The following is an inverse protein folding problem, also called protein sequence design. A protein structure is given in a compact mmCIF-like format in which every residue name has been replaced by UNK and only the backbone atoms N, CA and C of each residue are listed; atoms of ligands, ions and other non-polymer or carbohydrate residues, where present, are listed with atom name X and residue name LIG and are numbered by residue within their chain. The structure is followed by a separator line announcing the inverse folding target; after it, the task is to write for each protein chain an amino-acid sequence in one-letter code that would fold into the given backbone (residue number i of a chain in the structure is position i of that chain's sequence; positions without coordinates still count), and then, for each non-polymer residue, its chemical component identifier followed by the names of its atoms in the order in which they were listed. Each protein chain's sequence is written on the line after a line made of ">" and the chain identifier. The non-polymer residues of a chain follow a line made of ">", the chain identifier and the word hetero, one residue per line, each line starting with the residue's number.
data_IF_590438711259
#
_entry.id   IF_590438711259
#
_cell.length_a   1.000
_cell.length_b   1.000
_cell.length_c   1.000
_cell.angle_alpha   90.00
_cell.angle_beta   90.00
_cell.angle_gamma   90.00
#
_symmetry.space_group_name_H-M   'P 1'
#
loop_
_entity.id
_entity.type
_entity.pdbx_description
1 polymer ?
#
# COMPACT_ATOMS: atom_id res chain seq x y z
N UNK A 1 -12.85 -2.61 7.61
CA UNK A 1 -11.90 -3.30 6.76
C UNK A 1 -10.63 -2.36 7.20
N UNK A 2 -9.47 -3.38 7.78
CA UNK A 2 -7.62 -2.93 7.62
C UNK A 2 -7.66 -3.26 6.28
N UNK A 3 -7.20 -2.69 5.22
CA UNK A 3 -6.63 -2.41 3.78
C UNK A 3 -5.11 -2.03 4.52
N UNK A 4 -3.95 -3.29 3.47
CA UNK A 4 -2.89 -2.89 3.30
C UNK A 4 -2.72 -2.38 1.84
N UNK A 5 -2.34 -1.19 1.78
CA UNK A 5 -1.99 -0.66 0.18
C UNK A 5 -0.83 -0.78 -0.18
N UNK A 6 -0.72 -1.43 -1.51
CA UNK A 6 0.33 -1.25 -2.26
C UNK A 6 1.14 0.21 -2.56
N UNK A 7 2.26 0.31 -2.97
CA UNK A 7 2.44 1.45 -3.46
C UNK A 7 2.26 2.15 -4.68
N UNK A 8 2.01 1.20 -5.35
CA UNK A 8 1.36 1.53 -6.81
C UNK A 8 -0.54 1.96 -6.90
N UNK A 9 -1.04 1.90 -5.56
CA UNK A 9 -2.57 2.49 -5.41
C UNK A 9 -2.19 3.97 -5.05
N UNK A 10 -1.40 4.28 -4.26
CA UNK A 10 -1.04 5.45 -3.85
C UNK A 10 -0.38 6.25 -5.44
N UNK A 11 0.46 5.99 -5.48
CA UNK A 11 0.80 6.52 -6.79
C UNK A 11 -0.06 7.03 -8.05
N UNK A 12 -0.69 6.06 -8.13
CA UNK A 12 -1.73 6.06 -9.40
C UNK A 12 -2.54 7.51 -9.24
N UNK A 13 -2.92 7.57 -7.58
CA UNK A 13 -3.26 9.34 -7.63
C UNK A 13 -2.59 10.41 -7.75
N UNK A 14 -1.30 9.79 -6.91
CA UNK A 14 -0.25 11.21 -6.62
C UNK A 14 -0.22 11.65 -8.54
N UNK A 15 -0.09 10.76 -9.34
CA UNK A 15 0.48 11.01 -10.62
C UNK A 15 -0.41 10.84 -11.55
N UNK A 16 -1.01 10.68 -11.24
CA UNK A 16 -2.97 10.78 -12.20
C UNK A 16 -2.96 9.60 -12.67
N UNK A 17 -2.32 8.56 -12.47
CA UNK A 17 -2.42 7.52 -14.18
C UNK A 17 -3.33 7.35 -14.68
N UNK A 18 -4.08 7.81 -15.73
CA UNK A 18 -5.47 7.34 -16.29
C UNK A 18 -6.22 6.27 -16.20
N UNK A 19 -5.58 5.11 -16.35
CA UNK A 19 -6.72 3.47 -16.46
C UNK A 19 -6.54 3.41 -14.69
N UNK A 20 -5.90 3.79 -13.94
CA UNK A 20 -6.04 3.53 -12.45
C UNK A 20 -6.38 4.31 -11.46
N UNK A 21 -6.45 5.74 -11.89
CA UNK A 21 -6.91 6.72 -10.72
C UNK A 21 -7.75 7.04 -10.57
N UNK A 22 -9.16 6.14 -10.58
CA UNK A 22 -10.55 6.58 -10.62
C UNK A 22 -10.67 5.34 -9.14
N UNK A 23 -10.62 4.05 -9.17
CA UNK A 23 -10.73 3.13 -8.34
C UNK A 23 -9.46 3.03 -7.21
N UNK A 24 -8.52 3.67 -7.68
CA UNK A 24 -7.85 4.07 -6.29
C UNK A 24 -7.78 5.48 -5.51
N UNK A 25 -8.65 6.19 -5.93
CA UNK A 25 -8.54 7.18 -5.69
C UNK A 25 -9.99 6.92 -4.63
N UNK A 26 -10.88 6.24 -4.80
CA UNK A 26 -12.06 6.07 -4.46
C UNK A 26 -11.58 5.13 -3.42
N UNK A 27 -10.43 4.50 -2.93
CA UNK A 27 -10.51 3.79 -2.22
C UNK A 27 -9.75 4.73 -1.53
N UNK A 28 -9.24 5.64 -1.95
CA UNK A 28 -8.24 6.82 -1.13
C UNK A 28 -9.31 7.73 -0.06
N UNK A 29 -10.52 7.83 -0.62
CA UNK A 29 -11.31 8.57 -0.23
C UNK A 29 -12.23 8.19 0.82
N UNK A 30 -12.10 6.93 0.68
CA UNK A 30 -12.94 5.52 1.63
C UNK A 30 -11.86 5.60 3.28
N UNK A 31 -10.34 5.42 2.64
CA UNK A 31 -9.76 5.62 4.07
C UNK A 31 -9.90 7.12 5.12
N UNK A 32 -9.78 8.21 4.01
CA UNK A 32 -9.92 9.41 4.49
C UNK A 32 -10.72 9.54 5.37
N UNK A 33 -11.96 8.76 5.06
CA UNK A 33 -13.03 9.30 5.44
C UNK A 33 -13.32 8.44 6.52
N UNK A 34 -12.56 7.51 7.12
CA UNK A 34 -12.71 6.03 8.13
C UNK A 34 -13.51 5.43 7.62
N UNK A 35 -14.21 5.27 6.05
CA UNK A 35 -14.75 4.15 6.09
C UNK A 35 -13.59 2.54 6.36
N UNK A 36 -12.58 3.01 5.78
CA UNK A 36 -11.91 1.57 6.06
C UNK A 36 -10.17 2.69 6.69
N UNK A 37 -9.89 1.50 7.53
CA UNK A 37 -7.94 1.52 7.80
C UNK A 37 -7.17 1.37 7.00
N UNK A 38 -6.90 2.52 6.28
CA UNK A 38 -5.65 2.22 5.63
C UNK A 38 -3.98 1.70 6.28
N UNK A 39 -3.78 0.87 5.76
CA UNK A 39 -1.89 0.49 6.17
C UNK A 39 -1.01 0.64 5.32
N UNK A 40 -0.03 1.28 5.64
CA UNK A 40 1.12 1.05 4.48
C UNK A 40 2.60 0.21 5.52
N UNK A 41 3.40 -0.51 4.76
CA UNK A 41 4.60 -1.02 5.27
C UNK A 41 5.27 0.34 6.04
N UNK A 42 6.62 0.34 6.54
CA UNK A 42 7.43 1.67 6.99
C UNK A 42 8.44 1.38 5.49
N UNK A 43 8.89 0.52 5.37
CA UNK A 43 10.06 0.69 4.36
C UNK A 43 8.89 1.78 2.76
N UNK A 44 7.63 1.41 2.84
CA UNK A 44 7.03 2.46 1.73
C UNK A 44 7.07 3.91 1.95
N UNK A 45 7.26 4.55 3.07
CA UNK A 45 7.17 5.90 3.41
C UNK A 45 8.42 6.40 2.94
N UNK A 46 9.58 5.81 2.91
CA UNK A 46 10.97 6.86 2.46
C UNK A 46 11.03 6.24 0.67
N UNK A 47 10.16 4.91 0.19
CA UNK A 47 10.63 4.84 -0.87
C UNK A 47 8.91 5.78 -1.94
N UNK A 48 8.25 6.33 -1.47
CA UNK A 48 6.97 7.04 -1.68
C UNK A 48 7.67 8.42 -1.65
N UNK A 49 8.27 8.81 -1.22
CA UNK A 49 8.89 10.39 -0.65
C UNK A 49 10.10 10.34 -1.98
N UNK A 50 11.24 9.66 -2.11
CA UNK A 50 11.71 9.64 -2.86
C UNK A 50 11.17 9.95 -4.42
N UNK A 51 10.00 8.97 -4.75
CA UNK A 51 9.79 9.08 -6.17
C UNK A 51 8.70 10.12 -6.27
N UNK A 52 8.08 10.59 -5.17
CA UNK A 52 7.18 11.97 -5.37
C UNK A 52 7.95 13.21 -5.35
N UNK A 53 9.57 12.84 -4.60
CA UNK A 53 10.70 14.39 -4.82
C UNK A 53 11.03 14.20 -6.19
N UNK A 54 11.39 12.63 -6.80
CA UNK A 54 11.37 12.98 -8.21
C UNK A 54 10.90 13.70 -9.34
N UNK A 55 9.28 13.32 -9.29
CA UNK A 55 8.34 13.57 -10.07
C UNK A 55 8.41 15.32 -9.51
N UNK A 56 7.97 15.62 -8.49
CA UNK A 56 7.29 16.61 -8.47
C UNK A 56 8.00 17.68 -7.17
N UNK A 57 9.05 17.46 -6.88
CA UNK A 57 10.24 18.19 -5.97
C UNK A 57 10.20 18.11 -4.52
N UNK A 58 11.03 18.34 -3.73
CA UNK A 58 11.20 18.39 -2.52
C UNK A 58 9.65 18.62 -1.28
N UNK A 59 9.42 20.03 -1.84
CA UNK A 59 7.98 20.25 -0.89
C UNK A 59 6.80 19.63 -1.34
N UNK A 60 6.31 19.01 -2.72
CA UNK A 60 5.48 17.87 -2.79
C UNK A 60 5.55 16.83 -2.14
N UNK A 61 7.18 16.35 -1.72
CA UNK A 61 6.89 15.02 -1.52
C UNK A 61 6.96 14.88 0.16
N UNK A 62 7.40 16.25 0.55
CA UNK A 62 6.73 16.64 2.13
C UNK A 62 5.62 16.27 2.78
N UNK A 63 4.85 17.59 1.79
CA UNK A 63 3.34 17.60 2.02
C UNK A 63 2.43 16.21 1.73
N UNK A 64 3.11 15.35 0.82
CA UNK A 64 2.16 13.75 0.35
C UNK A 64 2.65 13.48 1.97
N UNK A 65 4.08 13.23 2.26
CA UNK A 65 4.21 12.20 3.46
C UNK A 65 3.67 12.48 4.79
N UNK A 66 2.99 14.02 4.88
CA UNK A 66 2.26 14.48 6.12
C UNK A 66 1.16 13.69 5.65
N UNK A 67 0.70 14.10 4.64
CA UNK A 67 -0.83 13.67 4.58
C UNK A 67 -0.88 12.11 4.73
N UNK A 68 0.17 11.16 4.11
CA UNK A 68 0.24 9.72 4.46
C UNK A 68 -0.26 9.45 5.75
N UNK A 69 0.95 10.11 7.10
CA UNK A 69 0.91 10.17 8.24
C UNK A 69 -0.47 10.30 8.97
N UNK A 70 -1.15 11.38 8.49
CA UNK A 70 -2.32 12.00 8.95
C UNK A 70 -3.72 10.78 8.80
N UNK A 71 -3.47 10.04 7.30
CA UNK A 71 -4.28 9.29 7.24
C UNK A 71 -4.26 7.90 7.53
N UNK A 72 -2.94 7.09 7.44
CA UNK A 72 -2.50 5.57 7.42
C UNK A 72 -1.92 5.38 8.53
N UNK A 73 -1.86 3.92 9.18
CA UNK A 73 -1.43 3.29 10.06
C UNK A 73 -0.23 2.96 9.21
N UNK A 74 1.26 2.94 9.73
CA UNK A 74 2.27 2.89 9.31
C UNK A 74 3.02 1.33 10.22
N UNK A 75 3.09 0.42 9.50
CA UNK A 75 3.60 -0.78 10.17
C UNK A 75 5.27 -0.63 10.62
N UNK A 76 5.60 -1.17 11.66
CA UNK A 76 7.10 -1.00 11.79
C UNK A 76 6.78 -2.15 11.77
N UNK A 77 8.67 -2.32 10.98
CA UNK A 77 9.41 -3.45 10.11
C UNK A 77 10.60 -3.89 10.71
N UNK A 78 10.95 -5.25 11.24
CA UNK A 78 11.68 -5.56 12.07
C UNK A 78 12.62 -6.42 11.28
N UNK A 79 13.42 -6.92 11.94
CA UNK A 79 14.34 -8.44 11.28
C UNK A 79 13.68 -9.61 10.76
N UNK A 80 12.95 -9.60 12.19
CA UNK A 80 11.48 -10.68 12.42
C UNK A 80 10.50 -10.62 11.19
N UNK A 81 10.07 -9.70 10.93
CA UNK A 81 9.19 -9.40 9.63
C UNK A 81 9.76 -10.07 8.91
N UNK A 82 11.52 -9.13 7.98
CA UNK A 82 11.82 -9.10 6.97
C UNK A 82 12.44 -10.95 7.01
N UNK A 83 12.00 -11.45 8.24
CA UNK A 83 12.75 -12.73 8.01
C UNK A 83 11.52 -13.94 7.41
N UNK A 84 10.53 -13.43 8.15
CA UNK A 84 8.79 -13.90 7.66
C UNK A 84 8.53 -13.56 5.74
N UNK A 85 9.38 -12.67 5.88
CA UNK A 85 9.11 -12.73 4.24
C UNK A 85 9.72 -13.05 3.13
N UNK A 86 10.83 -13.48 3.78
CA UNK A 86 12.25 -14.38 3.12
C UNK A 86 11.24 -16.08 2.90
N UNK A 87 10.17 -16.05 3.79
CA UNK A 87 9.47 -17.62 4.05
C UNK A 87 8.18 -17.65 2.97
N UNK A 88 7.68 -16.57 2.70
CA UNK A 88 6.45 -16.63 1.68
C UNK A 88 6.57 -16.85 0.25
N UNK A 89 7.82 -16.97 -0.16
CA UNK A 89 8.26 -17.76 -1.35
C UNK A 89 7.25 -16.97 -2.48
N UNK A 90 7.36 -15.83 -2.48
CA UNK A 90 6.69 -14.72 -3.47
C UNK A 90 8.00 -14.34 -4.26
N UNK A 91 8.15 -13.65 -5.66
CA UNK A 91 8.82 -13.45 -6.63
C UNK A 91 9.72 -12.20 -6.31
N UNK A 92 9.08 -11.19 -5.86
CA UNK A 92 9.58 -10.45 -5.09
C UNK A 92 9.50 -9.52 -3.97
N UNK A 93 10.95 -9.60 -3.38
CA UNK A 93 10.88 -9.41 -1.89
C UNK A 93 10.46 -8.33 -1.10
N UNK A 94 10.41 -7.32 -1.57
CA UNK A 94 9.63 -6.14 -1.25
C UNK A 94 8.02 -6.59 -1.40
N UNK A 95 7.28 -7.09 -2.26
CA UNK A 95 6.07 -7.35 -2.20
C UNK A 95 5.99 -8.51 -0.83
N UNK A 96 6.64 -9.65 -0.87
CA UNK A 96 6.59 -10.32 -0.11
C UNK A 96 6.90 -9.52 1.35
N UNK A 97 7.36 -8.33 2.08
CA UNK A 97 7.73 -7.25 2.99
C UNK A 97 6.57 -7.23 3.40
N UNK A 98 5.99 -6.51 2.01
CA UNK A 98 4.61 -5.82 2.12
C UNK A 98 3.32 -6.55 2.83
N UNK A 99 3.11 -7.98 2.30
CA UNK A 99 2.47 -9.00 2.53
C UNK A 99 2.91 -9.63 4.14
N UNK A 100 4.04 -9.48 3.97
CA UNK A 100 4.43 -9.80 5.99
C UNK A 100 3.79 -8.48 6.84
N UNK A 101 3.62 -7.55 6.30
CA UNK A 101 3.70 -6.84 7.34
C UNK A 101 2.23 -6.51 7.33
N UNK A 102 1.65 -6.91 6.52
CA UNK A 102 0.10 -6.90 6.17
C UNK A 102 -0.71 -8.02 7.16
N UNK A 103 -0.31 -9.44 7.21
CA UNK A 103 -0.19 -10.14 7.83
C UNK A 103 -0.15 -10.22 9.40
N UNK A 104 1.05 -9.19 9.95
CA UNK A 104 1.50 -8.95 11.37
C UNK A 104 0.69 -7.84 11.63
N UNK A 105 0.17 -7.05 11.47
CA UNK A 105 -1.09 -5.95 11.19
C UNK A 105 -2.06 -6.51 11.45
N UNK A 106 -2.83 -7.91 10.85
CA UNK A 106 -3.95 -8.33 11.26
C UNK A 106 -4.84 -7.63 10.05
N UNK A 107 -3.68 -7.21 8.71
CA UNK A 107 -4.99 -6.70 7.65
C UNK A 107 -5.78 -7.83 7.21
N UNK A 108 -6.89 -7.33 6.69
CA UNK A 108 -8.30 -8.17 6.13
C UNK A 108 -8.34 -8.30 4.69
N UNK A 109 -7.06 -7.40 3.68
CA UNK A 109 -6.72 -7.51 2.51
C UNK A 109 -5.81 -6.38 2.33
N UNK A 110 -5.08 -7.01 0.93
CA UNK A 110 -4.31 -6.03 0.25
C UNK A 110 -4.71 -5.66 -0.99
N UNK A 111 -4.28 -4.70 -0.80
CA UNK A 111 -4.96 -4.06 -2.37
C UNK A 111 -3.70 -3.34 -3.53
N UNK A 112 -3.44 -4.17 -4.63
CA UNK A 112 -2.64 -4.28 -5.11
C UNK A 112 -2.86 -4.01 -6.91
N UNK A 113 -2.29 -3.06 -7.95
CA UNK A 113 -3.14 -3.04 -9.32
C UNK A 113 -2.44 -4.81 -9.70
N UNK A 114 -1.04 -5.55 -8.70
CA UNK A 114 -0.24 -6.75 -9.82
C UNK A 114 -0.54 -7.75 -8.53
N UNK A 115 -1.89 -8.06 -8.97
CA UNK A 115 -2.42 -9.36 -8.09
C UNK A 115 -1.70 -10.34 -8.21
N UNK A 116 -1.43 -10.93 -9.58
CA UNK A 116 -0.49 -12.29 -9.83
C UNK A 116 1.21 -12.53 -9.35
N UNK A 117 1.67 -11.25 -8.97
CA UNK A 117 2.66 -10.79 -8.08
C UNK A 117 2.64 -10.99 -6.89
N UNK A 118 1.50 -11.66 -6.32
CA UNK A 118 0.97 -11.80 -4.56
C UNK A 118 0.69 -12.97 -4.39
N UNK A 119 1.04 -13.99 -5.70
CA UNK A 119 0.78 -15.43 -5.11
C UNK A 119 2.24 -16.17 -3.89
N UNK A 120 1.17 -16.55 -2.82
CA UNK A 120 1.99 -16.44 -1.83
C UNK A 120 2.02 -15.86 -0.43
N UNK A 121 1.46 -14.81 -0.73
CA UNK A 121 0.42 -13.26 0.18
C UNK A 121 -0.24 -14.63 0.81
N UNK A 122 -0.01 -14.99 2.67
CA UNK A 122 -0.68 -15.04 3.87
C UNK A 122 -2.14 -14.12 3.71
N UNK A 123 -2.19 -13.05 2.94
CA UNK A 123 -3.48 -12.14 3.31
C UNK A 123 -4.12 -11.98 1.83
N UNK A 124 -5.28 -11.97 1.96
CA UNK A 124 -5.82 -11.82 0.37
C UNK A 124 -5.11 -10.81 -0.01
N UNK A 125 -5.52 -10.74 -1.69
CA UNK A 125 -5.21 -9.77 -2.63
C UNK A 125 -5.82 -9.13 -3.63
N UNK A 126 -6.44 -7.92 -3.69
CA UNK A 126 -7.67 -7.67 -4.40
C UNK A 126 -6.62 -6.51 -5.56
N UNK A 127 -7.24 -6.25 -6.57
CA UNK A 127 -7.13 -4.76 -6.88
C UNK A 127 -8.33 -3.61 -6.45
N UNK A 128 -8.19 -2.21 -6.47
CA UNK A 128 -9.18 -1.51 -6.11
C UNK A 128 -10.22 -1.69 -6.69
N UNK A 129 -10.50 -2.02 -7.98
CA UNK A 129 -11.59 -2.37 -8.73
C UNK A 129 -12.38 -3.31 -8.38
N UNK A 130 -12.14 -4.48 -7.69
CA UNK A 130 -12.33 -6.00 -7.39
C UNK A 130 -12.61 -5.67 -6.00
N UNK A 131 -11.88 -4.42 -5.28
CA UNK A 131 -12.34 -4.68 -3.85
C UNK A 131 -13.79 -3.44 -3.64
N UNK A 132 -14.09 -2.47 -4.57
CA UNK A 132 -15.34 -1.66 -4.75
C UNK A 132 -16.49 -2.18 -5.21
N UNK A 133 -15.97 -3.24 -6.08
CA UNK A 133 -17.38 -4.05 -6.36
C UNK A 133 -17.88 -5.06 -5.17
N UNK A 134 -17.18 -5.24 -4.23
CA UNK A 134 -17.59 -6.15 -3.12
C UNK A 134 -18.07 -5.29 -2.05
N UNK A 135 -18.03 -4.17 -2.16
CA UNK A 135 -18.38 -3.29 -0.87
C UNK A 135 -19.29 -1.89 -1.42
#
# INVERSE_FOLDING_TARGET
>A
MKLMLDLNVLLDVVQRRDSFYFASATVLSKVVEAEQTGFLPGHAVTTLHYIVRKSAGKAKADEFIDWLLAHFEIVPQDKLQFTRARTLLMPDFEDAALAAAAEAAGCDMVLSRNVADFVGSPVRVMTPEEFLVQT
#
